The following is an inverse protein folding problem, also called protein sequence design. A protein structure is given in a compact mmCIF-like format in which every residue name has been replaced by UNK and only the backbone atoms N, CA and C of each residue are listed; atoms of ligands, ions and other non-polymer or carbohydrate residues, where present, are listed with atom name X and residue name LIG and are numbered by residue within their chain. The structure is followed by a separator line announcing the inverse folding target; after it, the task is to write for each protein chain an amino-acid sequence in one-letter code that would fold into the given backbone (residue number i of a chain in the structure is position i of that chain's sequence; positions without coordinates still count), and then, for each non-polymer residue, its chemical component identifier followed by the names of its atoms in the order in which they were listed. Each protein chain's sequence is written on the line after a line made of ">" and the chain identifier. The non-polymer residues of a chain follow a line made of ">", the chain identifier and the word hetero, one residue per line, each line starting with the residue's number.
data_IF_703248914905
#
_entry.id   IF_703248914905
#
_cell.length_a   1.000
_cell.length_b   1.000
_cell.length_c   1.000
_cell.angle_alpha   90.00
_cell.angle_beta   90.00
_cell.angle_gamma   90.00
#
_symmetry.space_group_name_H-M   'P 1'
#
loop_
_entity.id
_entity.type
_entity.pdbx_description
1 polymer ?
#
# COMPACT_ATOMS: atom_id res chain seq x y z
N UNK A 1 29.67 11.00 5.50
CA UNK A 1 28.64 10.67 4.30
C UNK A 1 27.58 9.83 4.18
N UNK A 2 26.62 10.56 4.76
CA UNK A 2 25.18 9.58 4.68
C UNK A 2 25.09 9.63 2.94
N UNK A 3 25.12 8.59 2.38
CA UNK A 3 24.94 7.99 0.84
C UNK A 3 23.49 8.45 0.06
N UNK A 4 23.31 9.24 -0.65
CA UNK A 4 21.71 9.80 -0.83
C UNK A 4 21.17 8.62 -1.31
N UNK A 5 20.58 7.50 -0.49
CA UNK A 5 19.59 6.32 -1.31
C UNK A 5 18.51 6.22 -0.81
N UNK A 6 17.67 5.81 -1.46
CA UNK A 6 16.25 5.55 -1.35
C UNK A 6 15.55 5.54 0.28
N UNK A 7 16.43 4.48 1.14
CA UNK A 7 16.11 4.50 2.23
C UNK A 7 16.48 5.63 3.56
N UNK A 8 17.40 6.45 3.07
CA UNK A 8 18.16 7.47 4.10
C UNK A 8 16.79 8.19 4.86
N UNK A 9 15.29 8.72 4.59
CA UNK A 9 14.99 9.15 5.38
C UNK A 9 13.89 8.05 6.15
N UNK A 10 14.00 6.78 6.14
CA UNK A 10 13.43 5.96 7.10
C UNK A 10 14.79 5.57 8.17
N UNK A 11 16.28 5.74 7.97
CA UNK A 11 17.06 5.19 9.01
C UNK A 11 16.83 6.14 10.56
N UNK A 12 16.11 7.01 10.22
CA UNK A 12 16.17 7.48 11.28
C UNK A 12 15.53 6.54 13.35
N UNK A 13 15.88 7.27 13.85
CA UNK A 13 15.13 6.92 15.61
C UNK A 13 13.99 7.75 15.98
N UNK A 14 13.25 8.63 15.35
CA UNK A 14 12.50 9.50 15.03
C UNK A 14 12.61 9.79 16.74
N UNK A 15 13.95 10.35 17.45
CA UNK A 15 14.47 10.77 18.54
C UNK A 15 13.81 10.22 19.80
N UNK A 16 14.78 8.79 19.16
CA UNK A 16 14.58 7.43 19.84
C UNK A 16 12.89 6.76 20.54
N UNK A 17 12.24 6.90 19.66
CA UNK A 17 10.69 6.29 19.24
C UNK A 17 11.28 4.95 18.52
N UNK A 18 12.02 4.80 17.63
CA UNK A 18 12.41 3.11 17.22
C UNK A 18 13.20 2.44 17.54
N UNK A 19 13.35 1.18 17.80
CA UNK A 19 14.52 0.65 18.10
C UNK A 19 15.94 0.69 17.41
N UNK A 20 17.24 1.41 17.75
CA UNK A 20 18.15 1.60 16.73
C UNK A 20 18.59 0.25 16.23
N UNK A 21 18.68 -1.05 16.46
CA UNK A 21 18.98 -2.22 15.56
C UNK A 21 17.23 -1.85 14.55
N UNK A 22 17.89 -2.50 13.21
CA UNK A 22 17.12 -2.91 12.47
C UNK A 22 16.79 -4.41 12.26
N UNK A 23 15.67 -4.79 12.28
CA UNK A 23 15.66 -6.55 11.79
C UNK A 23 14.74 -6.64 10.61
N UNK A 24 15.59 -6.44 9.28
CA UNK A 24 14.94 -6.71 8.34
C UNK A 24 14.01 -7.71 8.15
N UNK A 25 13.04 -7.50 7.48
CA UNK A 25 11.59 -8.54 7.33
C UNK A 25 11.36 -9.17 6.06
N UNK A 26 11.22 -10.43 5.60
CA UNK A 26 10.37 -10.99 4.52
C UNK A 26 9.12 -10.95 5.15
N UNK A 27 8.07 -10.37 4.31
CA UNK A 27 6.93 -9.88 4.44
C UNK A 27 5.84 -10.66 3.08
N UNK A 28 4.77 -11.98 3.67
CA UNK A 28 4.05 -12.16 2.94
C UNK A 28 2.85 -11.76 3.09
N UNK A 29 2.18 -11.17 1.74
CA UNK A 29 0.73 -11.03 1.45
C UNK A 29 -0.07 -12.25 0.76
N UNK A 30 -0.70 -12.92 2.05
CA UNK A 30 -1.42 -13.77 1.56
C UNK A 30 -3.25 -13.57 1.03
N UNK A 31 -3.82 -13.54 0.02
CA UNK A 31 -5.21 -13.19 -0.08
C UNK A 31 -5.48 -14.36 -0.81
N UNK A 32 -6.98 -14.60 -0.67
CA UNK A 32 -7.53 -15.38 -1.09
C UNK A 32 -8.48 -14.92 -2.73
N UNK A 33 -8.42 -16.05 -3.33
CA UNK A 33 -9.05 -16.10 -4.78
C UNK A 33 -10.15 -14.74 -5.15
N UNK A 34 -11.19 -15.27 -4.43
CA UNK A 34 -11.89 -13.92 -4.44
C UNK A 34 -11.83 -12.22 -4.74
N UNK A 35 -10.86 -11.92 -3.51
CA UNK A 35 -10.74 -10.84 -3.27
C UNK A 35 -9.41 -10.59 -4.18
N UNK A 36 -8.65 -11.30 -4.90
CA UNK A 36 -7.47 -11.02 -5.27
C UNK A 36 -8.19 -10.89 -7.37
N UNK A 37 -8.95 -11.29 -7.51
CA UNK A 37 -9.87 -11.31 -9.03
C UNK A 37 -11.11 -9.93 -8.94
N UNK A 38 -10.99 -9.51 -7.65
CA UNK A 38 -11.85 -8.14 -7.81
C UNK A 38 -11.04 -7.00 -7.60
N UNK A 39 -11.84 -5.60 -7.98
CA UNK A 39 -11.09 -4.56 -8.72
C UNK A 39 -10.25 -3.78 -7.27
N UNK A 40 -11.34 -3.73 -6.06
CA UNK A 40 -10.60 -3.12 -5.08
C UNK A 40 -10.11 -3.73 -4.53
N UNK A 41 -9.88 -5.35 -4.17
CA UNK A 41 -8.40 -5.84 -4.17
C UNK A 41 -7.46 -5.82 -4.96
N UNK A 42 -7.12 -5.48 -6.03
CA UNK A 42 -6.00 -5.64 -6.94
C UNK A 42 -5.29 -4.31 -6.51
N UNK A 43 -6.51 -3.04 -6.50
CA UNK A 43 -6.12 -1.52 -5.76
C UNK A 43 -5.04 -1.90 -4.48
N UNK A 44 -5.67 -2.55 -3.56
CA UNK A 44 -4.81 -3.07 -2.58
C UNK A 44 -4.03 -3.27 -2.32
N UNK A 45 -3.70 -4.02 -3.45
CA UNK A 45 -2.20 -4.80 -3.72
C UNK A 45 -1.91 -4.43 -4.32
N UNK A 46 -2.36 -3.72 -5.22
CA UNK A 46 -0.95 -2.85 -5.70
C UNK A 46 -0.35 -2.01 -4.67
N UNK A 47 -1.13 -0.88 -4.17
CA UNK A 47 -0.66 -0.13 -3.16
C UNK A 47 0.27 -0.45 -2.19
N UNK A 48 -0.06 -1.64 -1.76
CA UNK A 48 0.47 -2.15 -0.28
C UNK A 48 1.51 -2.92 -1.10
N UNK A 49 2.25 -3.46 -1.93
CA UNK A 49 3.40 -3.64 -2.74
C UNK A 49 3.90 -2.55 -3.14
N UNK A 50 3.38 -1.63 -3.69
CA UNK A 50 4.07 -0.48 -3.83
C UNK A 50 4.81 -0.02 -2.38
N UNK A 51 4.08 0.41 -1.50
CA UNK A 51 4.41 0.87 -0.20
C UNK A 51 5.63 0.23 0.41
N UNK A 52 5.22 -1.68 0.24
CA UNK A 52 6.21 -2.25 0.86
C UNK A 52 7.44 -2.26 0.36
N UNK A 53 7.63 -2.25 -0.95
CA UNK A 53 8.66 -1.88 -2.22
C UNK A 53 9.45 -0.66 -1.79
N UNK A 54 9.09 0.07 -1.46
CA UNK A 54 9.43 1.67 -0.52
C UNK A 54 10.23 1.44 0.89
N UNK A 55 9.93 0.72 1.52
CA UNK A 55 10.47 0.34 3.03
C UNK A 55 11.84 0.00 2.80
N UNK A 56 12.79 0.46 2.11
CA UNK A 56 14.17 -0.23 1.92
C UNK A 56 14.82 -0.47 3.09
N UNK A 57 15.68 -1.09 3.24
CA UNK A 57 16.39 -1.63 4.24
C UNK A 57 15.51 -2.42 4.98
N UNK A 58 14.32 -2.18 5.47
CA UNK A 58 12.99 -2.75 6.29
C UNK A 58 12.79 -3.82 5.75
N UNK A 59 12.22 -3.70 4.55
CA UNK A 59 11.41 -5.10 3.67
C UNK A 59 12.55 -5.57 2.89
N UNK A 60 13.11 -6.53 3.24
CA UNK A 60 14.21 -7.06 1.94
C UNK A 60 13.79 -7.98 1.06
N UNK A 61 12.01 -8.82 1.40
CA UNK A 61 11.72 -9.72 0.78
C UNK A 61 10.05 -9.63 0.97
N UNK A 62 9.67 -9.17 -0.50
CA UNK A 62 8.04 -9.30 -0.85
C UNK A 62 7.77 -10.98 -1.64
N UNK A 63 6.86 -11.78 -0.80
CA UNK A 63 5.73 -12.43 -1.45
C UNK A 63 4.52 -12.10 -1.42
N UNK A 64 3.64 -11.93 -2.71
CA UNK A 64 1.98 -12.15 -3.06
C UNK A 64 1.69 -13.86 -3.40
N UNK A 65 0.99 -14.13 -2.42
CA UNK A 65 0.29 -15.34 -2.41
C UNK A 65 -0.84 -14.89 -3.53
N UNK A 66 -0.38 -14.89 -4.75
CA UNK A 66 -1.59 -15.07 -5.95
C UNK A 66 -1.48 -16.39 -6.92
N UNK A 67 -2.61 -16.84 -7.34
CA UNK A 67 -2.97 -17.61 -8.01
C UNK A 67 -2.67 -16.87 -9.60
N UNK A 68 -1.68 -17.79 -10.50
CA UNK A 68 -1.18 -16.93 -11.76
C UNK A 68 -2.07 -17.11 -12.78
N UNK A 69 -3.10 -17.56 -12.46
CA UNK A 69 -4.23 -16.95 -13.47
C UNK A 69 -4.93 -16.04 -12.72
N UNK A 70 -5.03 -14.84 -12.36
CA UNK A 70 -5.26 -13.91 -12.23
C UNK A 70 -4.76 -12.61 -13.27
N UNK A 71 -5.41 -12.54 -13.81
CA UNK A 71 -5.48 -11.20 -14.71
C UNK A 71 -5.42 -9.93 -14.50
N UNK A 72 -4.77 -8.94 -14.86
CA UNK A 72 -4.56 -7.45 -14.09
C UNK A 72 -6.09 -7.04 -14.79
N UNK A 73 -6.75 -6.21 -13.36
CA UNK A 73 -7.66 -5.28 -14.32
C UNK A 73 -7.24 -4.07 -15.01
N UNK A 74 -7.97 -3.17 -15.87
CA UNK A 74 -7.87 -2.04 -16.19
C UNK A 74 -8.06 -1.26 -14.76
N UNK A 75 -7.17 -0.56 -15.02
CA UNK A 75 -7.27 0.85 -14.37
C UNK A 75 -6.80 0.71 -13.26
N UNK A 76 -5.89 -0.26 -12.97
CA UNK A 76 -5.72 -0.64 -11.37
C UNK A 76 -4.41 0.43 -11.34
N UNK A 77 -3.60 0.53 -12.00
CA UNK A 77 -2.30 2.32 -12.14
C UNK A 77 -2.00 2.23 -13.81
N UNK A 78 -1.47 3.22 -13.54
CA UNK A 78 -0.97 3.74 -14.75
C UNK A 78 0.84 3.09 -15.24
N UNK A 79 1.05 2.34 -13.94
CA UNK A 79 2.30 1.79 -13.82
C UNK A 79 2.57 0.81 -14.22
N UNK A 80 1.12 0.09 -14.14
CA UNK A 80 1.50 -1.84 -14.55
C UNK A 80 0.83 -2.06 -16.22
N UNK A 81 2.00 -2.41 -16.83
CA UNK A 81 1.68 -2.91 -17.78
C UNK A 81 0.40 -3.55 -17.95
N UNK A 82 -0.12 -3.70 -19.22
CA UNK A 82 -1.52 -4.17 -19.53
C UNK A 82 -1.56 -5.44 -19.79
N UNK A 83 -0.37 -5.63 -20.04
CA UNK A 83 -0.46 -8.04 -20.12
C UNK A 83 0.66 -8.29 -19.35
N UNK A 84 -0.34 -9.47 -19.22
CA UNK A 84 0.48 -10.53 -17.97
C UNK A 84 -0.31 -10.71 -16.94
N UNK A 85 0.26 -11.47 -15.70
CA UNK A 85 -0.63 -12.24 -14.75
C UNK A 85 -0.41 -11.17 -13.47
N UNK A 86 -1.27 -11.00 -12.89
CA UNK A 86 -1.37 -9.73 -11.55
C UNK A 86 -0.06 -9.97 -11.26
N UNK A 87 0.54 -10.76 -10.32
CA UNK A 87 1.47 -11.57 -9.58
C UNK A 87 2.62 -10.97 -10.74
N UNK A 88 2.92 -11.03 -11.88
CA UNK A 88 3.58 -10.70 -12.54
C UNK A 88 3.85 -8.84 -12.73
N UNK A 89 2.88 -8.45 -12.91
CA UNK A 89 2.74 -6.82 -12.97
C UNK A 89 3.23 -6.59 -11.63
N UNK A 90 2.79 -6.57 -10.42
CA UNK A 90 3.49 -6.59 -9.04
C UNK A 90 4.65 -6.50 -8.99
N UNK A 91 5.27 -7.40 -9.31
CA UNK A 91 6.59 -7.89 -8.92
C UNK A 91 7.18 -6.67 -9.60
N UNK A 92 7.02 -6.65 -11.01
CA UNK A 92 7.53 -5.91 -12.19
C UNK A 92 7.68 -4.43 -11.35
N UNK A 93 6.34 -3.84 -10.80
CA UNK A 93 6.36 -2.67 -10.39
C UNK A 93 7.45 -2.44 -9.26
N UNK A 94 7.00 -3.51 -8.08
CA UNK A 94 8.14 -3.43 -7.16
C UNK A 94 9.81 -3.58 -7.06
N UNK A 95 10.40 -4.24 -7.71
CA UNK A 95 11.53 -4.49 -8.20
C UNK A 95 12.12 -2.69 -9.54
N UNK A 96 10.71 -2.41 -10.11
CA UNK A 96 11.66 -0.82 -10.39
C UNK A 96 11.06 0.38 -9.33
N UNK A 97 11.16 -0.04 -8.19
CA UNK A 97 10.61 0.77 -7.18
C UNK A 97 11.79 0.37 -6.52
N UNK A 98 12.11 -0.51 -6.31
CA UNK A 98 13.35 -1.09 -5.80
C UNK A 98 13.94 -2.84 -6.33
N UNK A 99 15.24 -2.05 -6.91
CA UNK A 99 15.81 -3.41 -7.78
C UNK A 99 16.25 -4.61 -6.51
N UNK A 100 16.67 -4.30 -5.41
CA UNK A 100 16.95 -5.05 -4.31
C UNK A 100 16.50 -5.97 -3.78
N UNK A 101 14.95 -5.26 -3.73
CA UNK A 101 13.68 -6.16 -2.95
C UNK A 101 14.01 -7.85 -3.51
N UNK A 102 13.57 -8.71 -2.86
CA UNK A 102 13.59 -9.86 -3.11
C UNK A 102 12.14 -10.02 -3.55
N UNK A 103 11.66 -10.67 -4.26
CA UNK A 103 10.25 -10.97 -4.73
C UNK A 103 9.79 -12.90 -4.81
N UNK A 104 10.91 -13.80 -4.78
CA UNK A 104 10.87 -14.83 -4.25
C UNK A 104 10.08 -15.62 -3.16
N UNK A 105 9.60 -16.95 -3.22
CA UNK A 105 8.79 -17.07 -2.57
C UNK A 105 10.01 -17.95 -1.96
N UNK A 106 10.78 -18.15 -0.85
CA UNK A 106 12.17 -18.65 -0.25
C UNK A 106 12.23 -18.86 1.39
N UNK A 107 11.44 -18.38 2.21
CA UNK A 107 11.48 -18.22 3.99
C UNK A 107 10.11 -18.02 4.19
N UNK A 108 9.95 -18.80 5.55
CA UNK A 108 9.56 -18.33 6.66
C UNK A 108 9.47 -17.08 6.75
N UNK A 109 8.17 -16.41 6.50
CA UNK A 109 8.22 -14.85 6.72
C UNK A 109 7.99 -14.53 7.67
N UNK A 110 9.01 -12.94 8.20
CA UNK A 110 8.64 -12.38 9.39
C UNK A 110 6.90 -12.26 9.82
N UNK A 111 6.41 -11.62 8.83
CA UNK A 111 5.24 -10.59 8.90
C UNK A 111 3.96 -11.55 7.85
N UNK A 112 3.19 -11.79 8.29
CA UNK A 112 2.03 -11.81 7.11
C UNK A 112 0.67 -10.75 6.89
N UNK A 113 0.73 -10.27 6.13
CA UNK A 113 -0.62 -9.62 5.77
C UNK A 113 -1.56 -10.98 4.92
N UNK A 114 -2.67 -10.61 5.99
CA UNK A 114 -3.86 -11.81 5.27
C UNK A 114 -5.13 -10.77 4.95
N UNK A 115 -5.15 -10.42 3.87
CA UNK A 115 -6.32 -9.78 2.84
C UNK A 115 -7.51 -10.18 3.02
N UNK A 116 -8.18 -10.20 3.20
CA UNK A 116 -9.68 -10.55 3.35
C UNK A 116 -9.81 -11.76 4.57
N UNK A 117 -11.03 -12.24 4.41
CA UNK A 117 -11.82 -13.02 5.40
C UNK A 117 -11.25 -14.94 5.30
N UNK A 118 -10.41 -14.81 5.16
CA UNK A 118 -9.97 -16.41 5.35
C UNK A 118 -8.81 -16.07 6.65
N UNK A 119 -9.36 -17.70 7.36
CA UNK A 119 -8.64 -18.17 8.51
C UNK A 119 -7.41 -18.57 8.21
N UNK A 120 -6.15 -18.72 7.89
CA UNK A 120 -5.36 -19.06 7.53
C UNK A 120 -4.79 -20.13 8.77
N UNK A 121 -3.75 -21.26 8.42
CA UNK A 121 -3.43 -21.82 9.75
C UNK A 121 -2.14 -20.85 9.72
N UNK A 122 -2.30 -20.02 11.22
CA UNK A 122 -1.30 -19.55 11.65
C UNK A 122 -0.21 -20.37 12.17
N UNK A 123 1.13 -20.09 11.87
CA UNK A 123 2.03 -19.99 12.97
C UNK A 123 2.43 -19.33 13.91
N UNK A 124 2.46 -19.97 15.30
CA UNK A 124 2.03 -19.41 16.27
C UNK A 124 3.99 -18.11 16.25
N UNK A 125 4.95 -18.43 15.77
CA UNK A 125 6.07 -17.54 15.85
C UNK A 125 6.09 -16.48 14.80
N UNK A 126 4.75 -16.54 13.99
CA UNK A 126 4.68 -15.38 12.72
C UNK A 126 3.78 -14.17 13.37
N UNK A 127 4.09 -13.12 12.83
CA UNK A 127 3.22 -11.67 12.81
C UNK A 127 2.35 -11.51 11.94
N UNK A 128 0.87 -12.17 12.31
CA UNK A 128 -0.09 -12.15 11.54
C UNK A 128 -0.64 -10.66 11.76
N UNK A 129 -0.53 -9.84 10.43
CA UNK A 129 -1.91 -8.89 10.52
C UNK A 129 -3.19 -9.32 9.49
N UNK A 130 -4.51 -8.84 9.71
CA UNK A 130 -5.99 -8.96 8.78
C UNK A 130 -5.83 -7.69 8.26
N UNK A 131 -5.94 -7.69 7.18
CA UNK A 131 -6.20 -6.40 6.09
C UNK A 131 -7.53 -6.34 5.42
N UNK A 132 -7.92 -5.19 5.94
CA UNK A 132 -9.75 -5.79 4.96
C UNK A 132 -9.89 -3.96 4.37
N UNK A 133 -10.62 -4.02 3.99
CA UNK A 133 -11.36 -2.71 3.03
C UNK A 133 -12.52 -2.83 2.95
N UNK A 134 -13.56 -1.68 3.22
CA UNK A 134 -14.98 -1.09 2.75
C UNK A 134 -15.25 0.11 2.13
N UNK A 135 -15.43 0.36 0.69
CA UNK A 135 -15.49 1.04 0.50
C UNK A 135 -14.97 2.26 0.44
N UNK A 136 -15.48 2.97 1.03
CA UNK A 136 -14.52 4.68 2.04
C UNK A 136 -14.17 4.12 3.22
N UNK A 137 -13.36 3.06 3.56
CA UNK A 137 -13.20 2.52 5.32
C UNK A 137 -12.05 1.48 4.75
N UNK A 138 -11.16 1.61 5.54
CA UNK A 138 -9.60 0.66 5.72
C UNK A 138 -9.29 0.06 7.07
N UNK A 139 -8.85 -0.96 7.09
CA UNK A 139 -8.77 -2.12 8.30
C UNK A 139 -7.00 -2.76 8.23
N UNK A 140 -6.97 -2.42 9.54
CA UNK A 140 -5.39 -3.66 10.05
C UNK A 140 -5.92 -3.38 11.63
N UNK A 141 -5.65 -4.98 11.73
CA UNK A 141 -5.50 -5.51 12.73
C UNK A 141 -4.68 -7.01 13.44
N UNK A 142 -4.67 -7.21 14.94
CA UNK A 142 -4.36 -8.51 14.82
C UNK A 142 -5.27 -9.72 15.28
N UNK A 143 -6.66 -9.07 14.68
CA UNK A 143 -8.07 -9.78 14.86
C UNK A 143 -8.42 -9.55 13.04
N UNK A 144 -8.76 -10.77 12.74
CA UNK A 144 -9.95 -11.34 12.00
C UNK A 144 -10.87 -10.15 11.33
N UNK A 145 -11.12 -9.30 10.53
CA UNK A 145 -11.95 -8.42 9.80
C UNK A 145 -12.87 -8.92 8.67
N UNK A 146 -13.91 -8.79 8.27
CA UNK A 146 -14.55 -9.38 7.40
C UNK A 146 -14.37 -8.47 6.09
N UNK A 147 -14.41 -8.90 5.04
CA UNK A 147 -13.89 -8.42 3.66
C UNK A 147 -15.01 -8.25 3.25
N UNK A 148 -15.45 -6.51 2.79
CA UNK A 148 -17.03 -5.52 2.38
C UNK A 148 -16.61 -5.00 0.94
N UNK A 149 -15.47 -5.18 0.54
CA UNK A 149 -14.76 -4.39 -0.53
C UNK A 149 -15.35 -4.75 -1.57
N UNK A 150 -15.89 -6.04 -1.71
CA UNK A 150 -16.72 -6.12 -2.80
C UNK A 150 -17.78 -6.36 -3.83
N UNK A 151 -18.39 -4.96 -2.19
CA UNK A 151 -19.60 -4.30 -3.00
C UNK A 151 -19.54 -3.07 -3.94
N UNK A 152 -18.36 -2.36 -4.25
CA UNK A 152 -18.15 -1.03 -5.04
C UNK A 152 -16.88 -1.47 -5.55
N UNK A 153 -16.90 -0.54 -7.09
CA UNK A 153 -15.28 -0.68 -7.09
C UNK A 153 -14.65 0.85 -6.81
N UNK A 154 -15.07 1.38 -5.72
CA UNK A 154 -14.52 2.64 -5.10
C UNK A 154 -13.18 1.88 -4.31
N UNK A 155 -11.61 3.11 -4.94
CA UNK A 155 -10.53 2.11 -4.65
C UNK A 155 -10.11 2.99 -3.08
N UNK A 156 -10.46 3.87 -1.91
CA UNK A 156 -10.40 4.60 -1.66
C UNK A 156 -10.00 3.81 -0.48
N UNK A 157 -11.09 3.26 0.48
CA UNK A 157 -11.04 2.68 1.34
C UNK A 157 -9.82 0.95 1.25
N UNK A 158 -9.44 0.68 0.21
CA UNK A 158 -8.58 -0.24 -0.48
C UNK A 158 -7.26 0.21 -0.25
N UNK A 159 -7.50 1.87 -0.29
CA UNK A 159 -5.56 2.01 -0.56
C UNK A 159 -5.48 2.94 1.04
N UNK A 160 -6.33 3.01 2.13
CA UNK A 160 -6.50 3.47 3.12
C UNK A 160 -5.51 2.15 4.04
N UNK A 161 -6.76 0.75 3.81
CA UNK A 161 -6.15 -0.61 4.66
C UNK A 161 -4.71 -0.89 3.77
N UNK A 162 -4.03 -0.77 2.66
CA UNK A 162 -2.83 -0.76 2.30
C UNK A 162 -1.77 0.14 3.18
N UNK A 163 -1.93 1.44 2.99
CA UNK A 163 -1.44 2.41 4.05
C UNK A 163 -1.63 2.26 5.68
N UNK A 164 -2.06 1.29 5.90
CA UNK A 164 -2.19 0.99 7.42
C UNK A 164 -1.36 -0.47 8.01
N UNK A 165 -1.36 -1.19 6.67
CA UNK A 165 -1.13 -2.49 6.67
C UNK A 165 0.18 -1.85 6.74
N UNK A 166 1.13 -1.25 5.05
CA UNK A 166 2.47 -0.81 5.59
C UNK A 166 3.14 -0.11 6.49
N UNK A 167 2.14 0.51 7.32
CA UNK A 167 2.41 1.38 8.55
C UNK A 167 2.85 0.58 9.69
N UNK A 168 1.84 -0.58 10.01
CA UNK A 168 2.26 -1.58 10.57
C UNK A 168 3.39 -2.59 10.13
N UNK A 169 3.80 -2.76 9.46
CA UNK A 169 4.90 -3.73 9.49
C UNK A 169 6.02 -2.80 9.47
N UNK A 170 6.01 -1.20 8.77
CA UNK A 170 6.92 -0.38 9.25
C UNK A 170 7.67 -0.48 10.84
N UNK A 171 6.30 -0.21 11.63
CA UNK A 171 6.26 0.17 13.39
C UNK A 171 6.91 -1.40 13.52
N UNK A 172 6.82 -2.71 13.22
CA UNK A 172 7.00 -3.68 13.58
C UNK A 172 8.27 -3.84 13.47
N UNK A 173 8.69 -4.01 12.18
CA UNK A 173 10.24 -4.27 11.54
C UNK A 173 11.33 -2.91 12.42
N UNK A 174 10.76 -1.68 13.02
CA UNK A 174 11.66 -0.67 13.15
C UNK A 174 11.82 -0.86 15.31
N UNK A 175 10.71 -1.81 15.60
CA UNK A 175 10.49 -2.07 16.83
C UNK A 175 9.78 -0.65 17.29
N UNK A 176 8.97 -0.33 17.14
CA UNK A 176 8.13 1.06 17.64
C UNK A 176 7.82 0.70 19.03
N UNK A 177 8.68 1.47 20.37
CA UNK A 177 8.26 1.01 21.56
C UNK A 177 7.15 1.26 22.05
N UNK A 178 6.72 0.26 22.98
CA UNK A 178 5.63 0.39 23.16
C UNK A 178 4.58 1.54 24.09
N UNK A 179 5.59 2.23 24.36
CA UNK A 179 5.08 3.66 24.57
C UNK A 179 4.36 4.58 23.92
N UNK A 180 5.45 4.24 22.69
CA UNK A 180 4.63 5.37 21.35
C UNK A 180 3.76 4.49 20.20
N UNK A 181 3.39 3.45 20.70
CA UNK A 181 2.26 2.30 19.83
C UNK A 181 2.73 1.04 20.12
N UNK A 182 1.44 0.21 20.01
CA UNK A 182 1.10 -0.93 19.81
C UNK A 182 0.67 -1.37 18.60
N UNK A 183 0.81 -2.87 18.15
CA UNK A 183 -0.11 -3.42 17.76
C UNK A 183 -1.49 -3.41 17.57
N UNK A 184 -2.41 -2.36 16.73
CA UNK A 184 -3.77 -2.88 16.92
C UNK A 184 -4.55 -4.03 16.90
N UNK A 185 -5.32 -3.79 17.64
CA UNK A 185 -6.22 -5.21 18.09
C UNK A 185 -7.15 -5.12 16.99
N UNK A 186 -7.35 -4.14 16.21
CA UNK A 186 -8.15 -3.92 14.86
C UNK A 186 -8.64 -2.82 14.96
N UNK A 187 -8.43 -1.80 14.13
CA UNK A 187 -8.94 -0.51 13.69
C UNK A 187 -9.01 -0.24 12.28
N UNK A 188 -10.56 -0.20 12.02
CA UNK A 188 -10.77 0.66 10.68
C UNK A 188 -11.12 2.26 10.99
N UNK A 189 -10.68 3.13 9.39
CA UNK A 189 -10.47 4.20 9.18
C UNK A 189 -11.64 4.59 8.24
N UNK A 190 -12.53 5.15 7.95
CA UNK A 190 -13.17 5.58 7.40
C UNK A 190 -12.97 7.68 6.95
N UNK A 191 -12.98 6.95 5.47
CA UNK A 191 -12.22 8.26 4.95
C UNK A 191 -13.49 9.53 5.01
N UNK A 192 -14.83 8.71 4.55
CA UNK A 192 -16.40 9.61 4.15
C UNK A 192 -16.61 10.49 5.78
N UNK A 193 -16.18 9.85 6.54
CA UNK A 193 -16.49 10.49 8.00
C UNK A 193 -15.29 10.90 8.65
N UNK A 194 -14.17 10.72 8.31
CA UNK A 194 -12.58 10.92 9.04
C UNK A 194 -12.46 10.22 10.21
N UNK A 195 -13.26 9.20 10.49
CA UNK A 195 -13.31 8.68 12.01
C UNK A 195 -12.64 7.30 12.06
N UNK A 196 -12.18 7.03 13.15
CA UNK A 196 -11.51 5.44 13.67
C UNK A 196 -12.86 5.38 14.40
N UNK A 197 -12.90 3.81 14.27
CA UNK A 197 -14.14 3.11 14.61
C UNK A 197 -13.30 0.96 15.06
N UNK A 198 -14.18 0.64 15.31
CA UNK A 198 -13.92 -0.87 15.40
C UNK A 198 -14.98 -1.65 14.55
N UNK A 199 -15.69 -0.93 13.77
CA UNK A 199 -16.64 -1.37 12.89
C UNK A 199 -16.18 -0.71 11.63
N UNK A 200 -16.21 -1.52 10.53
CA UNK A 200 -16.18 -0.54 9.19
C UNK A 200 -17.52 0.00 8.90
N UNK A 201 -17.84 0.77 8.62
CA UNK A 201 -18.81 1.70 8.11
C UNK A 201 -18.19 1.48 6.32
N UNK A 202 -19.59 1.66 5.23
CA UNK A 202 -19.34 1.51 4.03
C UNK A 202 -19.27 2.70 3.64
N UNK A 203 -20.04 3.84 4.11
CA UNK A 203 -19.81 5.04 3.66
C UNK A 203 -21.13 5.06 2.26
N UNK A 204 -21.32 5.77 1.69
CA UNK A 204 -22.20 6.00 0.40
C UNK A 204 -21.66 5.46 -0.71
N UNK A 205 -22.11 4.60 -1.70
CA UNK A 205 -21.56 4.19 -2.87
C UNK A 205 -21.18 4.93 -3.59
N UNK A 206 -19.89 4.93 -4.56
CA UNK A 206 -19.43 5.85 -5.61
C UNK A 206 -20.58 6.12 -6.33
N UNK A 207 -20.99 7.72 -6.57
CA UNK A 207 -22.04 8.00 -8.02
C UNK A 207 -21.28 6.78 -9.38
N UNK A 208 -21.89 6.56 -10.38
CA UNK A 208 -21.46 6.33 -11.48
C UNK A 208 -20.75 7.33 -12.41
N UNK A 209 -21.27 8.16 -12.47
CA UNK A 209 -20.32 9.58 -13.06
C UNK A 209 -20.18 10.23 -12.49
N UNK A 210 -18.52 11.03 -11.89
CA UNK A 210 -18.42 11.81 -10.90
C UNK A 210 -17.68 12.60 -11.65
N UNK A 211 -18.07 14.06 -12.06
CA UNK A 211 -17.91 15.17 -13.05
C UNK A 211 -16.89 15.85 -11.82
N UNK A 212 -15.44 16.18 -11.70
CA UNK A 212 -14.83 16.73 -10.82
C UNK A 212 -15.14 18.17 -11.59
N UNK A 213 -14.56 19.39 -10.75
CA UNK A 213 -14.38 20.18 -10.78
C UNK A 213 -13.06 20.99 -11.52
N UNK A 214 -12.92 22.14 -12.08
CA UNK A 214 -11.20 22.34 -12.64
C UNK A 214 -10.50 22.93 -11.50
N UNK A 215 -9.21 22.27 -11.31
CA UNK A 215 -8.71 22.83 -9.85
C UNK A 215 -7.43 22.56 -10.14
N UNK A 216 -6.63 22.99 -9.94
CA UNK A 216 -5.26 23.38 -10.01
C UNK A 216 -4.88 22.68 -8.64
N UNK A 217 -3.46 21.53 -8.97
CA UNK A 217 -2.93 20.94 -7.78
C UNK A 217 -1.73 21.51 -7.69
N UNK A 218 -0.87 22.34 -6.63
CA UNK A 218 0.06 22.85 -6.46
C UNK A 218 0.74 21.69 -5.65
N UNK A 219 2.18 21.39 -6.17
CA UNK A 219 3.13 20.28 -6.38
C UNK A 219 2.23 18.98 -6.54
N UNK A 220 3.55 17.77 -6.95
CA UNK A 220 2.82 16.70 -7.33
C UNK A 220 3.93 15.72 -6.78
N UNK A 221 4.74 16.48 -5.41
CA UNK A 221 5.14 15.71 -4.57
C UNK A 221 4.52 14.00 -4.30
N UNK A 222 5.21 13.92 -2.74
CA UNK A 222 4.86 12.55 -2.12
C UNK A 222 3.18 12.79 -2.10
N UNK A 223 2.32 13.74 -1.97
CA UNK A 223 0.98 13.91 -1.70
C UNK A 223 0.12 13.85 -3.04
N UNK A 224 1.07 15.12 -3.29
CA UNK A 224 -0.05 14.97 -4.82
C UNK A 224 0.05 14.07 -5.84
N UNK A 225 1.40 12.79 -6.17
CA UNK A 225 1.34 11.52 -7.03
C UNK A 225 0.29 10.43 -6.11
N UNK A 226 0.26 10.43 -4.77
CA UNK A 226 -0.95 9.69 -3.94
C UNK A 226 -2.16 10.48 -4.55
N UNK A 227 -2.15 11.48 -4.27
CA UNK A 227 -3.76 12.17 -5.26
C UNK A 227 -3.85 11.62 -6.43
N UNK A 228 -3.13 12.11 -7.31
CA UNK A 228 -2.98 11.87 -8.26
C UNK A 228 -3.70 10.15 -8.99
N UNK A 229 -2.49 9.04 -8.17
CA UNK A 229 -3.03 8.27 -8.19
C UNK A 229 -4.45 7.69 -7.91
N UNK A 230 -4.92 8.28 -6.80
CA UNK A 230 -5.78 8.06 -5.99
C UNK A 230 -6.94 8.14 -7.29
N UNK A 231 -7.32 9.29 -7.54
CA UNK A 231 -7.86 10.50 -8.76
C UNK A 231 -8.00 9.42 -10.21
N UNK A 232 -6.59 8.53 -10.29
CA UNK A 232 -7.25 7.93 -11.73
C UNK A 232 -8.31 6.45 -11.56
N UNK A 233 -7.46 6.04 -10.30
CA UNK A 233 -8.51 4.63 -9.78
C UNK A 233 -10.02 4.89 -9.90
N UNK A 234 -10.49 6.52 -9.40
CA UNK A 234 -11.56 6.56 -9.33
C UNK A 234 -12.86 5.77 -10.61
N UNK A 235 -13.38 5.05 -10.58
CA UNK A 235 -14.22 4.74 -11.77
C UNK A 235 -15.41 5.95 -12.15
N UNK A 236 -15.27 6.29 -13.24
CA UNK A 236 -16.06 7.22 -13.59
C UNK A 236 -15.91 8.79 -13.41
N UNK A 237 -14.43 9.05 -12.85
CA UNK A 237 -14.13 10.32 -12.75
C UNK A 237 -14.00 11.07 -13.79
N UNK A 238 -14.55 12.05 -14.40
CA UNK A 238 -13.87 12.70 -15.35
C UNK A 238 -13.58 14.36 -14.53
N UNK A 239 -12.47 14.96 -14.86
CA UNK A 239 -12.09 16.06 -14.09
C UNK A 239 -10.91 16.73 -15.28
N UNK A 240 -10.86 18.35 -15.13
CA UNK A 240 -9.80 18.91 -15.79
C UNK A 240 -8.68 19.53 -14.61
N UNK A 241 -7.73 18.60 -13.91
CA UNK A 241 -7.02 18.86 -13.23
C UNK A 241 -5.19 19.74 -13.71
N UNK A 242 -4.97 20.60 -13.55
CA UNK A 242 -3.52 21.63 -13.65
C UNK A 242 -2.90 21.13 -12.73
N UNK A 243 -1.68 19.71 -12.89
CA UNK A 243 -0.92 19.75 -11.86
C UNK A 243 0.88 21.12 -12.03
N UNK A 244 0.85 21.69 -11.20
CA UNK A 244 2.06 22.57 -11.21
C UNK A 244 3.10 21.92 -9.85
N UNK A 245 4.32 21.42 -10.25
CA UNK A 245 5.29 21.72 -9.48
C UNK A 245 6.44 22.69 -9.91
N UNK A 246 7.28 23.08 -8.84
CA UNK A 246 8.42 23.80 -9.30
C UNK A 246 10.05 23.41 -8.30
N UNK A 247 9.86 22.20 -8.32
CA UNK A 247 11.19 21.73 -8.04
C UNK A 247 12.04 22.03 -8.84
N UNK A 248 12.96 22.73 -8.64
CA UNK A 248 14.16 22.92 -9.65
C UNK A 248 14.98 21.42 -9.50
N UNK A 249 15.46 21.06 -8.87
CA UNK A 249 15.60 19.90 -9.03
C UNK A 249 15.37 18.25 -9.58
N UNK A 250 13.81 18.93 -9.67
CA UNK A 250 12.90 17.41 -10.10
C UNK A 250 12.93 16.43 -8.96
N UNK A 251 12.63 15.45 -9.58
CA UNK A 251 13.04 13.63 -8.93
C UNK A 251 14.07 13.49 -8.42
N UNK A 252 14.34 13.35 -7.13
CA UNK A 252 16.03 12.92 -6.27
C UNK A 252 15.66 11.40 -6.45
N UNK A 253 16.24 10.75 -6.11
CA UNK A 253 16.32 9.26 -5.49
C UNK A 253 15.90 9.14 -4.07
N UNK A 254 15.88 10.05 -3.07
CA UNK A 254 15.18 10.19 -1.93
C UNK A 254 13.60 10.63 -2.06
N UNK A 255 13.18 11.13 -3.08
CA UNK A 255 11.41 11.58 -3.52
C UNK A 255 11.22 10.22 -3.72
N UNK A 256 11.47 9.10 -4.62
CA UNK A 256 11.57 7.78 -4.81
C UNK A 256 10.60 7.08 -3.63
N UNK A 257 11.15 7.60 -2.20
CA UNK A 257 10.91 6.63 -1.33
C UNK A 257 9.13 6.90 -0.65
N UNK A 258 8.57 7.70 -1.31
CA UNK A 258 6.85 8.17 -0.82
C UNK A 258 6.49 8.85 -1.88
N UNK A 259 7.26 8.57 -3.40
CA UNK A 259 5.86 9.03 -4.60
C UNK A 259 5.77 8.26 -5.34
N UNK A 260 4.42 8.12 -5.05
CA UNK A 260 3.48 6.77 -5.33
C UNK A 260 3.29 6.14 -6.89
N UNK A 261 3.33 7.13 -7.51
CA UNK A 261 3.67 7.27 -8.93
C UNK A 261 4.77 7.71 -9.86
N UNK A 262 6.14 7.52 -9.24
CA UNK A 262 7.69 7.74 -9.85
C UNK A 262 7.87 6.25 -9.16
N UNK A 263 8.98 6.08 -10.27
CA UNK A 263 10.00 4.99 -9.99
C UNK A 263 11.26 5.22 -10.53
N UNK A 264 11.91 4.37 -10.13
CA UNK A 264 13.66 4.37 -10.67
C UNK A 264 14.05 5.11 -12.07
N UNK A 265 13.52 4.29 -13.03
CA UNK A 265 12.94 4.86 -14.36
C UNK A 265 13.11 6.22 -14.81
N UNK A 266 12.44 7.40 -13.91
CA UNK A 266 12.41 8.10 -14.06
C UNK A 266 13.45 9.43 -13.22
N UNK A 267 14.44 8.68 -12.10
CA UNK A 267 15.98 9.71 -11.41
C UNK A 267 16.67 8.98 -12.88
N UNK A 268 17.20 10.37 -13.60
CA UNK A 268 18.16 10.45 -14.40
C UNK A 268 19.36 11.61 -13.73
#
# INVERSE_FOLDING_TARGET
>A
MTTNDLGNRQRGDLDGRLHPALQPAAVTVAVNEAVARSRPGQHLLWMLTNLLARQVDEVVQVTVDLDPDVEVLPGISPLVPDAGSFADALATAARRINPHLDMHRATPPTVRLQVGAERADVDADMHTLYVSAASWSGYVGAVEAPWNATRDDNPIGPYIAACLAAAEVFKLVRGVQEEYGTLPAGTWYDAYQLTTSAQGDHGPPLPEQLQGVPAVLAGVGAVGSALLHTLYAVPGLHADLIAVDNDPDGIDITNLNRYTLFDLSLAA
#
